data_IF_807578628247
#
_entry.id   IF_807578628247
#
_cell.length_a   1.000
_cell.length_b   1.000
_cell.length_c   1.000
_cell.angle_alpha   90.00
_cell.angle_beta   90.00
_cell.angle_gamma   90.00
#
_symmetry.space_group_name_H-M   'P 1'
#
loop_
_entity.id
_entity.type
_entity.pdbx_description
1 polymer ?
#
# COMPACT_ATOMS: atom_id res chain seq x y z
N UNK A 1 18.13 9.92 13.66
CA UNK A 1 16.91 10.01 13.60
C UNK A 1 16.21 9.08 14.93
N UNK A 2 15.09 9.21 15.71
CA UNK A 2 14.46 8.08 16.84
C UNK A 2 13.64 7.38 15.73
N UNK A 3 13.62 6.48 16.29
CA UNK A 3 12.31 5.64 16.02
C UNK A 3 11.00 5.96 14.86
N UNK A 4 9.92 6.95 16.22
CA UNK A 4 9.05 7.44 15.90
C UNK A 4 9.31 8.32 14.57
N UNK A 5 10.64 9.06 14.43
CA UNK A 5 10.87 10.00 12.92
C UNK A 5 10.55 8.91 12.34
N UNK A 6 11.44 8.20 12.26
CA UNK A 6 11.37 7.46 10.76
C UNK A 6 9.75 6.48 10.37
N UNK A 7 9.35 6.10 11.40
CA UNK A 7 7.94 6.06 10.98
C UNK A 7 7.51 6.66 10.53
N UNK A 8 7.19 8.38 11.29
CA UNK A 8 6.19 9.90 10.63
C UNK A 8 6.90 9.59 9.32
N UNK A 9 7.84 9.87 8.69
CA UNK A 9 8.28 10.08 7.72
C UNK A 9 7.45 8.55 6.21
N UNK A 10 8.02 7.27 7.33
CA UNK A 10 7.24 6.06 6.27
C UNK A 10 5.80 6.71 6.33
N UNK A 11 5.17 7.25 6.89
CA UNK A 11 3.73 7.16 6.79
C UNK A 11 3.69 8.29 6.04
N UNK A 12 4.05 9.31 6.11
CA UNK A 12 4.35 10.58 4.94
C UNK A 12 4.65 10.21 3.34
N UNK A 13 5.42 9.53 3.33
CA UNK A 13 6.03 9.27 2.33
C UNK A 13 5.04 8.04 1.41
N UNK A 14 4.10 7.05 2.00
CA UNK A 14 3.28 5.99 2.10
C UNK A 14 2.21 6.93 1.65
N UNK A 15 1.95 8.02 2.04
CA UNK A 15 0.32 8.74 1.67
C UNK A 15 0.85 9.66 0.71
N UNK A 16 2.50 10.40 0.02
CA UNK A 16 2.48 10.65 -0.64
C UNK A 16 2.78 9.61 -2.21
N UNK A 17 3.22 8.68 -2.16
CA UNK A 17 2.62 7.72 -3.08
C UNK A 17 1.40 7.39 -3.35
N UNK A 18 0.52 7.80 -2.63
CA UNK A 18 -0.96 7.77 -2.85
C UNK A 18 -1.44 8.57 -3.74
N UNK A 19 -0.92 9.86 -3.25
CA UNK A 19 -1.35 11.01 -3.97
C UNK A 19 -0.99 10.71 -4.98
N UNK A 20 0.12 10.59 -5.54
CA UNK A 20 1.07 10.69 -6.97
C UNK A 20 -0.07 9.21 -8.04
N UNK A 21 -0.50 8.60 -7.02
CA UNK A 21 -1.38 7.31 -7.98
C UNK A 21 -2.39 8.10 -8.51
N UNK A 22 -3.23 9.38 -7.77
CA UNK A 22 -4.19 9.94 -8.36
C UNK A 22 -3.76 10.89 -9.10
N UNK A 23 -2.82 11.18 -9.92
CA UNK A 23 -2.60 11.74 -11.05
C UNK A 23 -1.77 11.54 -11.92
N UNK A 24 -1.26 10.56 -12.28
CA UNK A 24 -0.52 9.73 -12.55
C UNK A 24 -1.32 9.09 -14.19
N UNK A 25 -1.48 9.35 -15.36
CA UNK A 25 -1.87 8.81 -16.31
C UNK A 25 -0.99 7.92 -16.89
N UNK A 26 -0.23 7.48 -15.95
CA UNK A 26 1.03 5.79 -16.37
C UNK A 26 -0.22 4.69 -15.97
N UNK A 27 -0.70 4.46 -14.65
CA UNK A 27 -1.98 4.03 -14.69
C UNK A 27 -3.07 3.38 -15.53
N UNK A 28 -3.29 4.37 -16.40
CA UNK A 28 -4.68 4.00 -17.39
C UNK A 28 -4.33 2.62 -18.14
N UNK A 29 -2.58 2.31 -18.11
CA UNK A 29 -2.68 1.41 -19.39
C UNK A 29 -2.64 0.29 -18.19
N UNK A 30 -2.37 -0.05 -16.73
CA UNK A 30 -2.36 -1.36 -16.53
C UNK A 30 -3.28 -0.62 -14.57
N UNK A 31 -4.39 -0.49 -15.44
CA UNK A 31 -5.70 -0.18 -13.83
C UNK A 31 -5.01 -0.72 -12.25
N UNK A 32 -5.21 -2.63 -12.38
CA UNK A 32 -4.68 -3.49 -11.21
C UNK A 32 -3.59 -2.88 -10.63
N UNK A 33 -2.26 -2.72 -11.25
CA UNK A 33 -1.33 -2.49 -10.89
C UNK A 33 -1.50 -0.71 -10.12
N UNK A 34 -1.74 0.10 -10.99
CA UNK A 34 -1.93 0.89 -9.80
C UNK A 34 -3.31 0.71 -8.22
N UNK A 35 -4.36 -0.51 -8.39
CA UNK A 35 -4.79 -0.42 -7.33
C UNK A 35 -3.70 -1.29 -6.45
N UNK A 36 -2.78 -2.02 -6.90
CA UNK A 36 -2.44 -2.73 -6.34
C UNK A 36 -0.81 -1.64 -5.20
N UNK A 37 -0.09 -0.65 -6.11
CA UNK A 37 0.44 -0.21 -5.41
C UNK A 37 -0.37 0.71 -4.20
N UNK A 38 -1.69 1.21 -4.65
CA UNK A 38 -2.30 1.81 -4.04
C UNK A 38 -2.59 1.41 -2.52
N UNK A 39 -3.04 -0.02 -2.31
CA UNK A 39 -3.30 -0.96 -1.49
C UNK A 39 -1.97 -1.52 -0.42
N UNK A 40 -0.86 -1.44 -1.33
CA UNK A 40 0.48 -1.75 -0.29
C UNK A 40 0.94 -0.18 0.13
N UNK A 41 0.97 0.55 -0.18
CA UNK A 41 0.74 2.26 0.26
C UNK A 41 -0.26 2.40 1.29
N UNK A 42 -1.30 2.28 1.43
CA UNK A 42 -1.96 2.49 1.84
C UNK A 42 -1.82 1.74 3.34
N UNK A 43 -1.65 0.32 3.61
CA UNK A 43 -1.00 -0.70 4.04
C UNK A 43 -0.16 -0.09 5.10
N UNK A 44 1.18 0.47 4.73
CA UNK A 44 2.50 0.34 4.81
C UNK A 44 1.95 1.80 5.80
N UNK A 45 1.32 3.08 5.49
CA UNK A 45 0.54 4.04 6.08
C UNK A 45 -0.11 3.59 7.46
N UNK A 46 -0.97 2.68 7.69
CA UNK A 46 -1.65 1.95 8.43
C UNK A 46 -0.72 1.30 9.46
N UNK A 47 0.61 0.45 8.88
CA UNK A 47 1.26 -0.19 10.07
C UNK A 47 2.08 0.63 11.03
N UNK A 48 2.43 1.40 10.12
CA UNK A 48 3.44 3.14 10.85
C UNK A 48 2.44 3.75 11.59
N UNK A 49 1.58 4.14 11.22
CA UNK A 49 0.22 4.75 12.35
C UNK A 49 -0.06 3.67 13.55
N UNK A 50 -0.27 2.76 13.27
CA UNK A 50 -0.50 1.57 14.31
C UNK A 50 0.52 1.55 15.43
N UNK A 51 1.52 1.86 15.00
CA UNK A 51 2.91 1.45 15.49
C UNK A 51 3.11 3.03 16.64
N UNK A 52 2.68 4.22 15.77
CA UNK A 52 3.23 5.74 16.58
C UNK A 52 2.38 5.75 17.18
N UNK A 53 0.85 5.09 17.38
CA UNK A 53 -0.12 5.58 17.83
C UNK A 53 -0.67 5.17 19.01
N UNK A 54 -0.29 3.61 18.70
CA UNK A 54 -0.89 2.29 19.50
C UNK A 54 -2.29 2.29 18.74
N UNK A 55 -2.45 1.47 19.04
CA UNK A 55 -3.93 0.69 17.90
C UNK A 55 -4.58 -0.27 19.33
N UNK A 56 -6.13 0.54 19.89
CA UNK A 56 -6.90 -0.38 20.45
C UNK A 56 -7.74 -1.71 19.92
N UNK A 57 -7.37 -1.80 18.45
CA UNK A 57 -8.07 -3.11 17.49
C UNK A 57 -7.34 -2.90 16.59
N UNK A 58 -5.66 -3.58 16.80
CA UNK A 58 -4.88 -4.13 16.47
C UNK A 58 -5.00 -4.99 15.58
N UNK A 59 -5.74 -6.09 15.77
CA UNK A 59 -6.35 -7.40 15.71
C UNK A 59 -7.06 -6.72 14.21
N UNK A 60 -8.03 -6.45 14.06
CA UNK A 60 -8.90 -6.26 13.19
C UNK A 60 -8.15 -5.35 12.13
N UNK A 61 -7.04 -3.85 12.58
CA UNK A 61 -6.20 -3.59 11.68
C UNK A 61 -5.04 -4.34 10.73
N UNK A 62 -4.72 -5.38 11.47
CA UNK A 62 -3.66 -6.46 11.12
C UNK A 62 -4.62 -7.12 9.92
N UNK A 63 -5.83 -7.44 9.91
CA UNK A 63 -6.84 -8.16 9.06
C UNK A 63 -6.94 -7.41 7.97
N UNK A 64 -7.41 -5.84 8.34
CA UNK A 64 -7.49 -5.36 6.76
C UNK A 64 -6.13 -5.09 6.25
N UNK A 65 -5.06 -4.40 6.82
CA UNK A 65 -3.46 -4.94 6.29
C UNK A 65 -3.61 -6.14 5.31
N UNK A 66 -3.43 -7.17 5.72
CA UNK A 66 -3.23 -8.29 5.56
C UNK A 66 -4.53 -8.78 4.12
N UNK A 67 -5.20 -8.34 4.64
CA UNK A 67 -6.46 -8.57 3.02
C UNK A 67 -6.13 -7.52 1.79
N UNK A 68 -5.65 -6.00 2.51
CA UNK A 68 -5.35 -5.24 1.33
C UNK A 68 -3.92 -5.67 0.56
N UNK A 69 -2.80 -6.50 1.44
CA UNK A 69 -1.44 -7.15 0.69
C UNK A 69 -1.66 -8.26 0.00
N UNK A 70 -3.00 -9.12 0.02
CA UNK A 70 -3.57 -10.03 -0.62
C UNK A 70 -4.11 -9.74 -1.87
N UNK A 71 -4.64 -8.26 -2.06
CA UNK A 71 -5.62 -8.02 -2.67
C UNK A 71 -4.71 -7.65 -3.78
N UNK A 72 -3.16 -6.80 -3.14
CA UNK A 72 -2.22 -6.26 -4.32
C UNK A 72 -1.02 -7.43 -4.57
N UNK A 73 -1.47 -8.61 -4.27
CA UNK A 73 0.01 -9.46 -4.28
C UNK A 73 -1.05 -10.22 -5.69
N UNK A 74 -2.48 -10.43 -5.55
CA UNK A 74 -2.91 -10.93 -6.84
C UNK A 74 -2.96 -10.48 -7.81
N UNK A 75 -3.14 -9.41 -7.65
CA UNK A 75 -2.95 -8.14 -9.06
C UNK A 75 -1.57 -8.12 -10.05
N UNK A 76 -0.79 -8.10 -9.08
CA UNK A 76 0.41 -8.27 -9.38
C UNK A 76 1.05 -9.28 -9.99
N UNK A 77 0.38 -10.41 -9.58
CA UNK A 77 0.47 -12.24 -9.99
C UNK A 77 -0.21 -12.20 -11.21
N UNK A 78 -1.31 -11.60 -11.33
CA UNK A 78 -2.34 -11.73 -12.67
C UNK A 78 -0.98 -10.84 -13.82
N UNK A 79 -1.06 -9.65 -13.47
CA UNK A 79 -0.11 -8.95 -14.39
C UNK A 79 0.78 -9.43 -15.07
N UNK A 80 1.59 -9.96 -14.26
CA UNK A 80 3.08 -10.93 -14.06
C UNK A 80 2.50 -12.47 -15.21
N UNK A 81 2.10 -12.80 -15.16
CA UNK A 81 0.89 -13.80 -16.24
C UNK A 81 0.85 -14.03 -17.07
N UNK A 82 -0.30 -12.49 -17.14
CA UNK A 82 -0.46 -11.72 -18.85
C UNK A 82 0.56 -11.09 -19.81
N UNK A 83 1.50 -10.83 -18.81
CA UNK A 83 2.90 -10.95 -19.68
C UNK A 83 3.45 -11.62 -19.88
N UNK A 84 3.22 -13.28 -19.55
CA UNK A 84 3.99 -14.49 -20.47
C UNK A 84 3.38 -14.76 -21.34
N UNK A 85 1.80 -14.29 -21.63
CA UNK A 85 1.23 -15.08 -22.69
C UNK A 85 1.38 -14.32 -23.92
N UNK A 86 1.90 -13.32 -23.79
CA UNK A 86 2.23 -11.96 -25.26
C UNK A 86 3.86 -11.89 -25.77
#
# INVERSE_FOLDING_TARGET
MKETEKLVRIAELAKDVQKLLVQESFFNRHPELRGAVENLACSVEVLANMHIHGDENAEDTLRYVLTKMRIAHNAISQEKEGFHLT
#
